data_IF_162608015786
#
_entry.id   IF_162608015786
#
_cell.length_a   1.000
_cell.length_b   1.000
_cell.length_c   1.000
_cell.angle_alpha   90.00
_cell.angle_beta   90.00
_cell.angle_gamma   90.00
#
_symmetry.space_group_name_H-M   'P 1'
#
loop_
_entity.id
_entity.type
_entity.pdbx_description
1 polymer ?
#
# COMPACT_ATOMS: atom_id res chain seq x y z
N UNK A 1 -0.82 61.09 -21.82
CA UNK A 1 -1.71 60.24 -22.34
C UNK A 1 -1.17 58.74 -22.97
N UNK A 2 -0.16 58.38 -23.02
CA UNK A 2 0.93 57.08 -23.04
C UNK A 2 0.54 56.30 -21.75
N UNK A 3 1.05 57.00 -20.60
CA UNK A 3 1.01 56.56 -19.16
C UNK A 3 -0.60 55.94 -19.20
N UNK A 4 -1.82 56.38 -18.89
CA UNK A 4 -3.03 56.16 -18.57
C UNK A 4 -3.60 54.82 -19.61
N UNK A 5 -3.47 54.97 -21.05
CA UNK A 5 -3.90 53.78 -21.69
C UNK A 5 -2.87 52.62 -21.54
N UNK A 6 -1.59 52.88 -21.11
CA UNK A 6 -0.68 51.70 -20.57
C UNK A 6 -1.44 51.05 -18.90
N UNK A 7 -1.66 51.91 -18.67
CA UNK A 7 -2.51 50.90 -17.07
C UNK A 7 -3.63 50.15 -17.63
N UNK A 8 -4.39 50.86 -18.30
CA UNK A 8 -5.68 49.52 -19.14
C UNK A 8 -5.07 48.41 -19.83
N UNK A 9 -3.95 48.52 -20.08
CA UNK A 9 -3.22 47.20 -20.79
C UNK A 9 -2.89 46.97 -19.93
N UNK A 10 -1.87 47.16 -18.83
CA UNK A 10 -1.22 46.44 -17.92
C UNK A 10 -2.16 45.40 -17.26
N UNK A 11 -3.02 46.08 -17.00
CA UNK A 11 -4.08 45.61 -16.05
C UNK A 11 -5.20 44.53 -16.94
N UNK A 12 -5.19 44.65 -18.17
CA UNK A 12 -5.70 43.46 -19.27
C UNK A 12 -4.80 42.27 -19.27
N UNK A 13 -3.58 42.88 -19.57
CA UNK A 13 -2.72 41.71 -19.52
C UNK A 13 -2.46 40.91 -18.51
N UNK A 14 -2.59 41.29 -17.21
CA UNK A 14 -2.79 40.88 -15.93
C UNK A 14 -3.99 39.53 -15.51
N UNK A 15 -4.90 40.40 -16.09
CA UNK A 15 -6.13 39.42 -16.21
C UNK A 15 -5.84 37.99 -17.19
N UNK A 16 -5.87 38.47 -18.40
CA UNK A 16 -5.29 37.25 -19.24
C UNK A 16 -4.34 36.07 -18.68
N UNK A 17 -2.86 36.64 -18.14
CA UNK A 17 -2.12 36.17 -17.75
C UNK A 17 -2.72 35.39 -16.19
N UNK A 18 -3.35 35.71 -14.97
CA UNK A 18 -3.92 35.18 -14.49
C UNK A 18 -4.87 33.81 -14.93
N UNK A 19 -5.85 33.91 -15.91
CA UNK A 19 -6.68 33.31 -16.83
C UNK A 19 -5.68 31.78 -17.28
N UNK A 20 -4.74 32.37 -17.87
CA UNK A 20 -3.53 31.29 -18.40
C UNK A 20 -3.04 30.70 -17.31
N UNK A 21 -2.76 31.15 -16.36
CA UNK A 21 -2.09 30.28 -15.16
C UNK A 21 -3.36 29.21 -14.68
N UNK A 22 -4.40 29.86 -14.39
CA UNK A 22 -5.65 28.61 -14.44
C UNK A 22 -5.77 27.63 -15.23
N UNK A 23 -5.54 27.79 -16.68
CA UNK A 23 -5.47 27.13 -17.50
C UNK A 23 -4.66 25.97 -16.90
N UNK A 24 -3.19 26.44 -16.98
CA UNK A 24 -1.87 25.51 -16.79
C UNK A 24 -2.12 24.54 -16.02
N UNK A 25 -2.50 25.23 -14.56
CA UNK A 25 -2.60 24.42 -12.92
C UNK A 25 -3.93 23.16 -13.21
N UNK A 26 -4.77 23.18 -14.17
CA UNK A 26 -5.80 22.29 -14.24
C UNK A 26 -5.21 20.94 -15.22
N UNK A 27 -4.58 21.96 -16.38
CA UNK A 27 -3.86 20.88 -17.03
C UNK A 27 -2.33 20.08 -16.59
N UNK A 28 -1.96 20.52 -15.98
CA UNK A 28 -0.47 20.44 -15.22
C UNK A 28 -1.02 18.98 -14.01
N UNK A 29 -2.24 19.48 -13.59
CA UNK A 29 -2.39 18.41 -12.37
C UNK A 29 -3.10 17.33 -12.96
N UNK A 30 -3.84 17.27 -13.72
CA UNK A 30 -4.50 16.28 -14.42
C UNK A 30 -3.56 15.27 -15.48
N UNK A 31 -2.55 15.91 -16.00
CA UNK A 31 -1.23 15.04 -16.81
C UNK A 31 -0.52 14.43 -15.66
N UNK A 32 0.16 15.00 -14.48
CA UNK A 32 0.93 14.33 -13.17
C UNK A 32 -0.02 13.41 -12.79
N UNK A 33 -1.24 13.31 -12.20
CA UNK A 33 -2.02 11.95 -12.06
C UNK A 33 -2.13 10.72 -13.11
N UNK A 34 -2.41 11.63 -14.33
CA UNK A 34 -2.24 10.29 -15.23
C UNK A 34 -0.54 9.76 -15.35
N UNK A 35 0.17 10.33 -15.20
CA UNK A 35 1.70 9.65 -15.33
C UNK A 35 1.70 9.23 -14.21
N UNK A 36 1.85 9.68 -13.32
CA UNK A 36 1.53 8.34 -11.70
C UNK A 36 0.67 7.00 -11.99
N UNK A 37 -0.46 6.94 -12.64
CA UNK A 37 -1.07 6.18 -13.36
C UNK A 37 -0.56 4.97 -14.05
N UNK A 38 -0.15 5.65 -15.02
CA UNK A 38 0.10 4.86 -16.39
C UNK A 38 1.57 4.49 -16.31
N UNK A 39 2.82 5.32 -15.81
CA UNK A 39 3.81 5.38 -15.93
C UNK A 39 4.29 5.89 -17.51
N UNK A 40 3.45 6.38 -17.92
CA UNK A 40 3.46 6.35 -19.69
C UNK A 40 3.85 8.40 -19.80
N UNK A 41 4.62 8.75 -20.40
CA UNK A 41 5.24 9.83 -20.65
C UNK A 41 4.28 10.87 -21.73
N UNK A 42 3.66 10.02 -23.02
CA UNK A 42 3.28 10.30 -24.23
C UNK A 42 1.56 10.14 -24.03
N UNK A 43 0.81 9.59 -23.19
CA UNK A 43 -0.18 9.39 -22.78
C UNK A 43 -0.41 10.63 -21.82
N UNK A 44 0.34 11.03 -20.75
CA UNK A 44 0.37 12.24 -19.81
C UNK A 44 0.28 13.40 -20.67
N UNK A 45 1.17 13.58 -21.74
CA UNK A 45 1.80 14.80 -22.89
C UNK A 45 -0.06 14.86 -23.62
N UNK A 46 -0.60 14.05 -23.61
CA UNK A 46 -1.76 13.93 -24.48
C UNK A 46 -3.28 14.43 -23.79
N UNK A 47 -2.84 14.07 -22.64
CA UNK A 47 -4.08 14.27 -21.57
C UNK A 47 -3.49 16.24 -21.09
N UNK A 48 -2.41 16.26 -20.90
CA UNK A 48 -1.90 17.81 -20.96
C UNK A 48 -2.88 18.61 -21.87
N UNK A 49 -2.52 18.31 -23.15
CA UNK A 49 -2.97 19.17 -24.32
C UNK A 49 -4.44 19.12 -24.41
N UNK A 50 -5.20 17.99 -24.58
CA UNK A 50 -6.21 17.70 -24.35
C UNK A 50 -7.13 18.57 -22.87
N UNK A 51 -6.79 18.52 -21.96
CA UNK A 51 -7.66 19.27 -20.98
C UNK A 51 -6.80 21.05 -20.87
N UNK A 52 -5.44 21.09 -21.55
CA UNK A 52 -5.69 22.54 -21.60
C UNK A 52 -6.57 23.13 -22.80
N UNK A 53 -7.00 22.27 -24.16
CA UNK A 53 -7.73 23.03 -24.78
C UNK A 53 -8.78 23.13 -24.26
N UNK A 54 -9.56 22.34 -23.99
CA UNK A 54 -10.96 22.01 -23.02
C UNK A 54 -11.01 23.64 -22.23
N UNK A 55 -9.90 23.07 -21.09
CA UNK A 55 -10.70 24.41 -19.98
C UNK A 55 -9.93 26.00 -20.87
N UNK A 56 -9.09 25.85 -21.62
CA UNK A 56 -8.65 27.27 -22.57
C UNK A 56 -10.22 27.81 -23.01
N UNK A 57 -10.91 26.58 -23.57
CA UNK A 57 -12.34 26.81 -24.39
C UNK A 57 -13.29 27.41 -22.80
N UNK A 58 -13.57 26.93 -22.23
CA UNK A 58 -14.17 27.16 -21.45
C UNK A 58 -13.92 28.96 -20.72
N UNK A 59 -12.42 28.84 -20.14
CA UNK A 59 -12.40 29.85 -19.25
C UNK A 59 -11.85 31.50 -20.25
N UNK A 60 -11.50 31.23 -21.46
CA UNK A 60 -11.58 32.03 -22.35
C UNK A 60 -10.53 33.14 -22.08
N UNK A 61 -9.07 32.42 -22.04
CA UNK A 61 -8.61 33.39 -21.19
C UNK A 61 -7.69 35.12 -22.56
N UNK A 62 -8.23 34.61 -23.77
CA UNK A 62 -8.63 35.84 -24.56
C UNK A 62 -9.72 36.58 -24.65
N UNK A 63 -10.60 36.36 -24.18
CA UNK A 63 -11.50 37.16 -23.91
C UNK A 63 -11.55 38.95 -23.26
N UNK A 64 -10.68 38.86 -22.32
CA UNK A 64 -10.18 40.02 -21.81
C UNK A 64 -9.91 41.21 -22.41
N UNK A 65 -10.75 42.16 -23.14
CA UNK A 65 -10.89 43.20 -23.75
C UNK A 65 -10.45 44.82 -23.35
N UNK A 66 -10.08 46.01 -23.49
CA UNK A 66 -9.78 46.72 -23.31
C UNK A 66 -11.08 47.58 -22.77
N UNK A 67 -11.90 47.54 -23.28
CA UNK A 67 -13.15 47.69 -22.53
C UNK A 67 -13.97 46.97 -21.51
N UNK A 68 -13.92 45.74 -22.03
CA UNK A 68 -13.95 45.14 -20.31
C UNK A 68 -13.49 45.40 -19.23
N UNK A 69 -12.12 45.32 -19.67
CA UNK A 69 -10.84 45.88 -18.29
C UNK A 69 -11.60 47.10 -17.71
N UNK A 70 -11.94 49.02 -18.65
CA UNK A 70 -12.53 49.65 -18.30
C UNK A 70 -14.08 49.58 -17.55
N UNK A 71 -14.51 48.27 -17.96
CA UNK A 71 -16.05 48.88 -17.43
C UNK A 71 -15.71 47.81 -16.16
N UNK A 72 -14.77 46.97 -15.85
CA UNK A 72 -14.75 46.15 -14.76
C UNK A 72 -13.90 47.01 -13.41
N UNK A 73 -13.19 47.95 -14.09
CA UNK A 73 -12.59 48.70 -13.25
C UNK A 73 -13.51 50.14 -12.67
N UNK A 74 -14.23 50.77 -13.72
CA UNK A 74 -15.62 51.65 -13.15
C UNK A 74 -16.58 51.05 -12.79
N UNK A 75 -16.88 49.76 -12.44
CA UNK A 75 -17.93 49.10 -11.75
C UNK A 75 -17.17 48.60 -10.05
N UNK A 76 -16.02 48.92 -10.11
CA UNK A 76 -14.92 48.33 -8.33
C UNK A 76 -14.46 49.38 -8.04
N UNK A 77 -14.61 50.67 -8.72
CA UNK A 77 -14.21 52.00 -8.06
C UNK A 77 -14.96 52.95 -8.26
N UNK A 78 -16.14 53.34 -7.17
CA UNK A 78 -17.12 54.23 -7.26
C UNK A 78 -16.46 55.91 -7.13
N UNK A 79 -15.18 56.17 -6.68
CA UNK A 79 -14.14 56.95 -7.44
C UNK A 79 -14.12 58.06 -8.63
N UNK A 80 -14.41 56.64 -9.92
CA UNK A 80 -14.42 56.24 -11.05
C UNK A 80 -15.62 57.37 -11.73
N UNK A 81 -16.74 57.54 -11.20
CA UNK A 81 -17.63 57.98 -11.56
C UNK A 81 -18.25 57.46 -13.23
N UNK A 82 -17.96 56.23 -13.45
CA UNK A 82 -17.46 55.74 -14.64
C UNK A 82 -17.29 56.27 -15.72
N UNK A 83 -15.94 56.81 -15.89
CA UNK A 83 -15.37 57.36 -16.38
C UNK A 83 -14.01 57.06 -17.15
N UNK A 84 -13.93 55.67 -16.90
CA UNK A 84 -12.64 54.95 -17.09
C UNK A 84 -12.58 54.78 -18.98
N UNK A 85 -13.81 54.78 -19.64
CA UNK A 85 -13.86 54.63 -20.57
C UNK A 85 -13.38 56.34 -21.48
N UNK A 86 -13.42 57.46 -20.83
CA UNK A 86 -12.47 58.43 -21.45
C UNK A 86 -11.16 58.47 -21.45
N UNK A 87 -10.42 57.60 -21.08
CA UNK A 87 -9.09 57.08 -21.26
C UNK A 87 -9.09 56.42 -22.27
N UNK A 88 -9.95 56.05 -23.14
CA UNK A 88 -9.91 55.22 -24.76
C UNK A 88 -9.72 56.07 -25.78
N UNK A 89 -9.95 57.36 -25.63
CA UNK A 89 -10.87 58.63 -26.76
C UNK A 89 -9.10 59.42 -26.77
N UNK A 90 -9.06 60.20 -27.67
CA UNK A 90 -8.19 60.89 -28.06
C UNK A 90 -8.06 62.41 -26.99
N UNK A 91 -7.18 63.39 -26.74
CA UNK A 91 -7.76 64.24 -25.91
C UNK A 91 -8.16 65.36 -27.67
N UNK A 92 -7.55 65.72 -28.49
CA UNK A 92 -8.26 66.39 -29.74
C UNK A 92 -9.80 66.09 -29.92
N UNK A 93 -10.22 65.62 -29.47
CA UNK A 93 -11.90 65.05 -29.32
C UNK A 93 -12.64 65.26 -28.06
N UNK A 94 -12.20 65.69 -27.01
CA UNK A 94 -12.90 66.24 -25.94
C UNK A 94 -13.30 67.20 -25.75
N UNK A 95 -14.18 67.47 -24.79
CA UNK A 95 -14.55 68.66 -24.52
C UNK A 95 -13.58 69.37 -23.29
N UNK A 96 -13.72 70.61 -22.85
CA UNK A 96 -12.57 71.17 -22.02
C UNK A 96 -13.01 70.35 -20.55
N UNK A 97 -13.89 70.34 -20.27
CA UNK A 97 -14.44 69.57 -19.08
C UNK A 97 -14.36 68.22 -19.10
N UNK A 98 -14.48 66.95 -20.30
CA UNK A 98 -13.94 65.81 -20.42
C UNK A 98 -12.73 65.63 -19.83
N UNK A 99 -11.84 66.71 -20.91
CA UNK A 99 -10.54 66.69 -20.47
C UNK A 99 -10.17 66.86 -18.43
N UNK A 100 -10.60 67.51 -17.90
CA UNK A 100 -10.66 67.56 -16.63
C UNK A 100 -10.92 66.60 -16.24
N UNK A 101 -12.06 65.89 -15.87
CA UNK A 101 -12.66 64.65 -15.95
C UNK A 101 -11.68 64.06 -16.32
N UNK A 102 -11.15 63.38 -17.23
CA UNK A 102 -9.90 62.50 -17.58
C UNK A 102 -8.80 62.17 -17.09
N UNK A 103 -8.23 63.82 -16.35
CA UNK A 103 -7.15 64.46 -15.45
C UNK A 103 -7.17 63.29 -14.15
N UNK A 104 -8.60 64.03 -13.55
CA UNK A 104 -9.07 63.91 -12.61
C UNK A 104 -8.74 61.91 -12.34
N UNK A 105 -9.72 61.44 -13.29
CA UNK A 105 -9.18 60.06 -13.30
C UNK A 105 -7.99 59.00 -13.33
N UNK A 106 -7.29 59.60 -13.72
CA UNK A 106 -5.68 59.46 -14.24
C UNK A 106 -5.40 59.60 -13.09
N UNK A 107 -5.39 60.16 -12.03
CA UNK A 107 -4.60 60.17 -10.81
C UNK A 107 -5.17 59.52 -9.53
N UNK A 108 -6.27 59.11 -9.90
CA UNK A 108 -7.28 58.52 -9.05
C UNK A 108 -6.68 57.08 -9.17
N UNK A 109 -7.27 56.65 -10.75
CA UNK A 109 -6.95 55.10 -11.06
C UNK A 109 -5.14 54.94 -10.71
N UNK A 110 -4.36 55.66 -11.00
CA UNK A 110 -2.54 55.16 -10.52
C UNK A 110 -2.68 54.64 -9.24
N UNK A 111 -3.75 55.19 -8.71
CA UNK A 111 -3.51 55.07 -6.77
C UNK A 111 -3.85 54.07 -6.58
N UNK A 112 -5.11 53.46 -7.24
CA UNK A 112 -6.26 52.54 -6.92
C UNK A 112 -6.02 51.23 -7.62
N UNK A 113 -5.24 51.52 -8.57
CA UNK A 113 -5.42 50.62 -9.86
C UNK A 113 -4.74 49.02 -9.32
N UNK A 114 -4.03 49.36 -8.29
CA UNK A 114 -2.68 47.99 -7.45
C UNK A 114 -3.47 47.81 -6.63
N UNK A 115 -4.90 48.16 -5.74
CA UNK A 115 -5.77 46.71 -5.12
C UNK A 115 -6.55 46.75 -5.58
N UNK A 116 -7.23 46.39 -6.84
CA UNK A 116 -7.73 45.82 -7.74
C UNK A 116 -6.75 44.44 -7.75
N UNK A 117 -7.81 43.08 -8.13
CA UNK A 117 -7.54 42.36 -8.57
C UNK A 117 -8.31 41.85 -9.38
N UNK A 118 -7.83 41.67 -10.49
CA UNK A 118 -9.04 40.75 -11.69
C UNK A 118 -9.68 39.60 -11.26
N UNK A 119 -10.64 38.98 -11.62
CA UNK A 119 -11.57 38.28 -10.79
C UNK A 119 -10.67 36.50 -11.92
N UNK A 120 -10.21 35.71 -10.80
CA UNK A 120 -10.20 34.79 -11.32
C UNK A 120 -10.21 33.69 -10.02
N UNK A 121 -10.20 32.34 -10.27
CA UNK A 121 -9.86 31.24 -9.48
C UNK A 121 -8.76 30.34 -9.22
N UNK A 122 -8.06 31.55 -9.27
CA UNK A 122 -6.47 30.33 -9.14
C UNK A 122 -6.17 29.50 -7.69
N UNK A 123 -7.03 29.96 -6.72
CA UNK A 123 -7.21 29.29 -5.18
C UNK A 123 -7.49 27.85 -5.79
N UNK A 124 -8.83 28.26 -6.39
CA UNK A 124 -9.31 26.21 -6.66
C UNK A 124 -8.51 25.49 -7.58
N UNK A 125 -8.28 26.38 -8.95
CA UNK A 125 -7.18 25.50 -9.42
C UNK A 125 -6.25 24.76 -9.03
N UNK A 126 -5.54 25.84 -8.17
CA UNK A 126 -4.41 25.34 -6.94
C UNK A 126 -5.02 24.20 -6.47
N UNK A 127 -5.87 23.88 -5.63
CA UNK A 127 -6.43 23.13 -4.98
C UNK A 127 -6.38 22.06 -5.20
N UNK A 128 -7.49 21.91 -6.77
CA UNK A 128 -7.45 21.20 -7.50
C UNK A 128 -6.29 19.70 -7.88
N UNK A 129 -5.57 20.97 -8.18
CA UNK A 129 -4.25 20.57 -8.96
C UNK A 129 -2.90 19.48 -7.90
N UNK A 130 -3.10 19.74 -6.84
CA UNK A 130 -2.55 19.99 -5.48
C UNK A 130 -2.85 18.07 -5.18
N UNK A 131 -4.79 18.66 -5.20
CA UNK A 131 -5.53 17.67 -4.73
C UNK A 131 -5.13 16.21 -6.04
N UNK A 132 -4.82 16.25 -7.05
CA UNK A 132 -4.63 15.29 -8.17
C UNK A 132 -3.51 14.86 -8.16
N UNK A 133 -2.14 15.54 -7.75
CA UNK A 133 -0.95 15.27 -7.61
C UNK A 133 -1.00 14.44 -6.75
N UNK A 134 -1.19 14.81 -5.08
CA UNK A 134 -1.45 13.89 -3.90
C UNK A 134 -2.25 12.56 -4.40
N UNK A 135 -3.27 13.10 -4.73
CA UNK A 135 -4.28 11.16 -5.17
C UNK A 135 -2.89 10.69 -6.36
N UNK A 136 -2.34 11.17 -6.84
CA UNK A 136 -1.53 10.21 -8.20
C UNK A 136 -0.48 9.75 -7.16
N UNK A 137 -0.10 10.58 -6.59
CA UNK A 137 1.51 10.28 -5.64
C UNK A 137 0.70 8.80 -4.34
N UNK A 138 -0.17 9.13 -4.05
CA UNK A 138 -0.31 8.41 -3.41
C UNK A 138 -0.87 6.77 -3.72
N UNK A 139 -1.55 6.71 -5.10
CA UNK A 139 -2.09 5.63 -5.85
C UNK A 139 -0.41 4.60 -6.53
N UNK A 140 0.50 5.90 -6.44
CA UNK A 140 1.77 5.24 -6.78
C UNK A 140 2.63 4.52 -5.56
N UNK A 141 2.52 4.89 -4.64
CA UNK A 141 3.21 4.37 -3.16
C UNK A 141 2.40 3.38 -2.52
N UNK A 142 1.50 3.36 -2.96
CA UNK A 142 0.26 1.82 -2.79
C UNK A 142 0.46 0.77 -3.25
N UNK A 143 0.86 0.92 -4.82
CA UNK A 143 0.66 0.19 -5.66
C UNK A 143 -0.49 -0.23 -6.17
N UNK A 144 -1.31 0.40 -6.02
CA UNK A 144 -2.79 0.57 -6.09
C UNK A 144 -2.43 0.39 -8.26
N UNK A 145 -1.60 0.99 -8.39
CA UNK A 145 -1.16 1.26 -10.82
C UNK A 145 -0.85 0.08 -11.14
N UNK A 146 -0.87 -1.04 -10.15
CA UNK A 146 -0.70 -2.30 -10.74
C UNK A 146 -2.33 -2.64 -11.22
N UNK A 147 -3.34 -2.13 -10.91
CA UNK A 147 -4.46 -2.79 -11.27
C UNK A 147 -4.63 -2.04 -13.22
N UNK A 148 -3.64 -1.41 -13.41
CA UNK A 148 -4.45 -0.32 -14.57
C UNK A 148 -2.90 -0.84 -15.58
N UNK A 149 -2.01 -1.17 -14.79
CA UNK A 149 -0.56 -0.99 -15.92
C UNK A 149 -1.52 -2.37 -16.34
N UNK A 150 -1.40 -2.54 -17.56
CA UNK A 150 -1.67 -3.88 -18.54
C UNK A 150 -0.04 -4.15 -19.37
N UNK A 151 0.99 -3.33 -18.83
CA UNK A 151 1.94 -3.57 -19.19
C UNK A 151 2.97 -4.96 -18.09
N UNK A 152 3.22 -6.22 -18.85
CA UNK A 152 3.63 -7.03 -18.82
C UNK A 152 4.85 -6.11 -18.56
N UNK A 153 5.69 -6.32 -17.13
CA UNK A 153 6.96 -5.94 -16.71
C UNK A 153 7.75 -6.67 -17.90
N UNK A 154 8.72 -6.40 -18.72
CA UNK A 154 9.80 -6.76 -18.99
C UNK A 154 10.39 -7.82 -18.10
N UNK A 155 10.64 -9.25 -18.07
CA UNK A 155 11.08 -9.75 -17.22
C UNK A 155 12.73 -8.91 -16.78
N UNK A 156 12.65 -8.91 -15.11
CA UNK A 156 14.33 -8.45 -14.34
C UNK A 156 15.24 -9.66 -15.20
N UNK A 157 16.10 -9.11 -16.05
CA UNK A 157 17.13 -10.06 -17.37
C UNK A 157 17.84 -11.04 -15.87
N UNK A 158 18.10 -10.43 -14.61
CA UNK A 158 18.69 -11.13 -13.84
C UNK A 158 18.06 -11.99 -12.62
N UNK A 159 17.04 -12.47 -13.24
CA UNK A 159 16.01 -13.07 -12.30
C UNK A 159 15.08 -14.40 -12.87
N UNK A 160 15.76 -14.26 -14.42
CA UNK A 160 14.67 -15.40 -15.46
C UNK A 160 15.01 -16.83 -15.19
N UNK A 161 14.35 -17.62 -15.40
CA UNK A 161 14.57 -18.82 -14.90
C UNK A 161 15.42 -19.38 -16.65
N UNK A 162 16.80 -19.62 -16.49
CA UNK A 162 17.50 -19.97 -17.62
C UNK A 162 17.58 -21.28 -17.88
N UNK A 163 16.92 -22.18 -19.52
CA UNK A 163 17.14 -23.29 -19.65
C UNK A 163 18.35 -23.88 -20.23
N UNK A 164 18.84 -24.92 -19.82
CA UNK A 164 20.13 -25.36 -20.82
C UNK A 164 19.40 -27.17 -21.26
N UNK A 165 19.87 -27.09 -22.12
CA UNK A 165 19.78 -28.66 -23.24
C UNK A 165 20.65 -29.26 -22.64
N UNK A 166 20.37 -30.45 -22.75
CA UNK A 166 20.61 -31.56 -21.71
C UNK A 166 21.58 -32.47 -22.74
N UNK A 167 21.77 -32.75 -24.15
CA UNK A 167 22.77 -33.16 -24.84
C UNK A 167 22.67 -31.94 -26.23
N UNK A 168 23.63 -31.24 -26.24
CA UNK A 168 24.16 -30.37 -27.45
C UNK A 168 24.66 -30.97 -29.07
N UNK A 169 23.07 -31.82 -29.43
CA UNK A 169 23.55 -31.81 -30.67
C UNK A 169 22.99 -31.82 -32.19
N UNK A 170 22.44 -30.41 -31.62
CA UNK A 170 21.08 -29.58 -32.56
C UNK A 170 21.24 -28.51 -32.35
N UNK A 171 22.93 -27.54 -33.06
CA UNK A 171 23.09 -26.24 -32.72
C UNK A 171 22.01 -25.20 -33.40
N UNK A 172 21.11 -25.19 -33.92
CA UNK A 172 19.86 -24.57 -34.71
C UNK A 172 18.64 -24.52 -34.43
N UNK A 173 18.58 -25.18 -33.55
CA UNK A 173 16.36 -25.86 -32.57
C UNK A 173 16.81 -24.09 -31.79
N UNK A 174 15.46 -23.52 -32.47
CA UNK A 174 15.11 -21.98 -31.38
C UNK A 174 14.74 -22.51 -30.11
N UNK A 175 15.70 -22.38 -29.35
CA UNK A 175 15.13 -22.64 -27.68
C UNK A 175 13.78 -21.99 -27.27
N UNK A 176 12.59 -22.47 -26.86
CA UNK A 176 11.40 -22.10 -26.66
C UNK A 176 11.87 -20.99 -25.47
N UNK A 177 11.62 -19.76 -25.11
CA UNK A 177 12.45 -18.88 -24.36
C UNK A 177 10.41 -18.68 -23.69
N UNK A 178 10.90 -18.21 -21.61
CA UNK A 178 10.18 -18.11 -21.29
C UNK A 178 9.64 -16.60 -21.26
N UNK A 179 8.24 -16.15 -21.40
CA UNK A 179 7.49 -14.91 -21.61
C UNK A 179 7.20 -14.54 -20.31
N UNK A 180 6.76 -15.36 -19.25
CA UNK A 180 6.26 -14.67 -17.92
C UNK A 180 6.90 -15.58 -16.90
N UNK A 181 6.98 -15.45 -16.02
CA UNK A 181 7.13 -16.48 -14.35
C UNK A 181 6.46 -15.49 -13.24
N UNK A 182 5.89 -16.98 -12.65
CA UNK A 182 4.81 -15.70 -11.69
C UNK A 182 4.89 -17.27 -10.45
N UNK A 183 5.56 -16.42 -8.97
CA UNK A 183 5.62 -17.16 -8.39
C UNK A 183 4.57 -16.63 -7.18
N UNK A 184 3.28 -18.02 -6.83
CA UNK A 184 1.98 -16.76 -5.47
C UNK A 184 2.21 -18.10 -4.74
N UNK A 185 2.56 -17.23 -2.91
CA UNK A 185 2.85 -18.05 -1.89
C UNK A 185 1.55 -17.28 -1.37
N UNK A 186 0.56 -18.33 -0.90
CA UNK A 186 -0.93 -17.88 -0.35
C UNK A 186 -0.02 -18.73 1.37
N UNK A 187 -0.09 -17.96 2.35
CA UNK A 187 0.15 -18.31 3.99
C UNK A 187 -1.14 -18.77 4.12
N UNK A 188 -1.18 -19.96 5.57
CA UNK A 188 -2.44 -20.63 6.00
C UNK A 188 -2.97 -19.28 6.68
N UNK A 189 -4.05 -19.25 6.88
CA UNK A 189 -5.34 -18.63 7.63
C UNK A 189 -4.51 -17.72 8.82
N UNK A 190 -4.31 -18.28 9.74
CA UNK A 190 -3.85 -18.23 11.24
C UNK A 190 -2.67 -17.33 11.60
N UNK A 191 -1.71 -17.37 10.30
CA UNK A 191 -0.83 -16.43 10.26
C UNK A 191 -0.76 -15.22 10.16
N UNK A 192 -2.22 -14.70 9.77
CA UNK A 192 -2.57 -13.61 8.89
C UNK A 192 -2.04 -12.40 8.02
N UNK A 193 -0.73 -13.26 7.51
CA UNK A 193 0.08 -12.94 6.56
C UNK A 193 -0.80 -12.62 5.09
N UNK A 194 -0.31 -11.80 4.22
CA UNK A 194 -0.72 -10.84 2.93
C UNK A 194 -0.32 -12.36 1.82
N UNK A 195 -1.19 -12.94 0.75
CA UNK A 195 -0.57 -13.48 -0.16
C UNK A 195 0.91 -12.57 -0.92
N UNK A 196 1.86 -13.48 -0.85
CA UNK A 196 2.96 -12.51 -1.90
C UNK A 196 3.08 -13.23 -3.46
N UNK A 197 3.40 -12.47 -4.13
CA UNK A 197 3.14 -12.47 -5.61
C UNK A 197 4.80 -12.14 -6.08
N UNK A 198 5.78 -13.08 -6.42
CA UNK A 198 7.36 -12.84 -6.94
C UNK A 198 7.68 -13.42 -7.90
N UNK A 199 8.46 -12.90 -9.15
CA UNK A 199 9.06 -13.32 -10.09
C UNK A 199 9.94 -14.27 -9.88
N UNK A 200 10.80 -14.19 -8.13
CA UNK A 200 11.71 -15.13 -7.54
C UNK A 200 11.29 -16.82 -7.63
N UNK A 201 11.72 -17.48 -8.18
CA UNK A 201 11.68 -19.05 -7.89
C UNK A 201 11.90 -19.37 -6.57
N UNK A 202 13.18 -19.05 -6.08
CA UNK A 202 13.26 -19.48 -4.35
C UNK A 202 12.09 -18.90 -3.18
N UNK A 203 11.65 -20.11 -3.20
CA UNK A 203 10.35 -19.76 -1.69
C UNK A 203 11.42 -19.68 -0.49
N UNK A 204 10.50 -19.17 0.29
CA UNK A 204 10.33 -18.48 1.59
C UNK A 204 9.43 -18.61 2.62
N UNK A 205 8.38 -19.32 2.90
CA UNK A 205 7.08 -19.29 3.48
C UNK A 205 7.37 -19.95 4.54
N UNK A 206 6.12 -20.05 5.58
CA UNK A 206 5.72 -21.04 6.57
C UNK A 206 5.29 -22.39 6.54
N UNK A 207 5.63 -23.39 7.12
CA UNK A 207 5.06 -24.44 7.06
C UNK A 207 3.51 -24.46 6.72
N UNK A 208 3.29 -25.43 6.05
CA UNK A 208 1.27 -25.21 5.39
C UNK A 208 0.92 -24.31 4.29
N UNK A 209 1.97 -23.21 3.72
CA UNK A 209 1.68 -22.26 2.88
C UNK A 209 1.25 -23.71 1.84
N UNK A 210 0.78 -22.92 0.96
CA UNK A 210 0.31 -23.04 -0.51
C UNK A 210 1.11 -22.20 -1.27
N UNK A 211 1.95 -22.95 -2.02
CA UNK A 211 3.05 -22.32 -3.44
C UNK A 211 1.85 -22.96 -5.10
N UNK A 212 1.86 -21.67 -5.77
CA UNK A 212 1.27 -21.71 -7.04
C UNK A 212 2.24 -21.15 -8.00
N UNK A 213 3.44 -21.91 -8.66
CA UNK A 213 3.96 -21.45 -9.88
C UNK A 213 2.96 -21.43 -10.88
N UNK A 214 3.39 -20.32 -11.56
CA UNK A 214 3.20 -19.89 -13.12
C UNK A 214 3.69 -19.54 -14.34
N UNK A 215 4.34 -20.55 -15.51
CA UNK A 215 4.74 -20.22 -16.82
C UNK A 215 4.57 -20.05 -17.78
N UNK A 216 4.79 -19.24 -18.36
CA UNK A 216 4.42 -18.94 -20.29
C UNK A 216 5.51 -18.94 -20.65
N UNK A 217 5.56 -19.47 -22.03
CA UNK A 217 6.21 -19.97 -22.80
C UNK A 217 5.82 -19.47 -24.03
N UNK A 218 6.90 -19.01 -25.09
CA UNK A 218 6.87 -18.00 -25.73
C UNK A 218 6.10 -19.34 -27.50
N UNK A 219 6.60 -20.38 -27.54
CA UNK A 219 6.10 -21.57 -28.18
C UNK A 219 5.23 -22.69 -27.41
N UNK A 220 4.50 -23.34 -27.79
CA UNK A 220 3.88 -24.46 -27.56
C UNK A 220 5.02 -25.19 -27.05
N UNK A 221 5.02 -26.33 -26.04
CA UNK A 221 5.85 -26.99 -25.62
C UNK A 221 5.10 -28.16 -25.42
N UNK A 222 5.67 -29.54 -25.46
CA UNK A 222 4.65 -31.23 -25.18
C UNK A 222 4.57 -31.00 -24.06
N UNK A 223 5.46 -30.93 -22.66
CA UNK A 223 5.09 -31.18 -21.63
C UNK A 223 6.38 -29.98 -21.17
N UNK A 224 5.69 -29.87 -19.31
CA UNK A 224 6.31 -29.00 -18.75
C UNK A 224 6.04 -29.54 -17.28
N UNK A 225 7.58 -29.63 -16.39
CA UNK A 225 7.06 -30.11 -15.09
C UNK A 225 8.04 -29.70 -14.12
N UNK A 226 7.87 -29.72 -12.85
CA UNK A 226 8.46 -29.67 -11.52
C UNK A 226 8.87 -30.82 -11.04
N UNK A 227 10.60 -30.44 -11.09
CA UNK A 227 11.10 -31.98 -10.04
C UNK A 227 11.59 -31.85 -9.50
N UNK A 228 11.54 -32.69 -8.36
CA UNK A 228 12.22 -32.66 -7.35
C UNK A 228 13.23 -33.83 -6.83
N UNK A 229 14.07 -34.18 -6.04
CA UNK A 229 15.01 -34.99 -5.94
C UNK A 229 14.59 -36.57 -5.89
N UNK A 230 13.57 -36.87 -6.41
CA UNK A 230 12.73 -37.98 -6.01
C UNK A 230 11.38 -38.38 -7.05
N UNK A 231 11.15 -37.06 -7.20
CA UNK A 231 9.39 -36.79 -8.47
C UNK A 231 9.25 -35.93 -9.48
N UNK A 232 8.87 -36.15 -10.57
CA UNK A 232 8.49 -35.34 -11.60
C UNK A 232 7.23 -35.29 -11.49
N UNK A 233 6.90 -33.91 -11.34
CA UNK A 233 4.74 -33.18 -11.54
C UNK A 233 4.95 -32.29 -12.57
N UNK A 234 4.00 -33.16 -13.28
CA UNK A 234 3.85 -32.59 -14.77
C UNK A 234 2.62 -31.46 -14.07
N UNK A 235 2.96 -30.01 -14.69
CA UNK A 235 2.22 -28.80 -14.88
C UNK A 235 0.93 -28.84 -15.59
N UNK A 236 -0.02 -28.31 -15.04
CA UNK A 236 -1.60 -28.41 -15.76
C UNK A 236 -1.28 -26.81 -17.15
N UNK A 237 -1.25 -27.28 -18.21
CA UNK A 237 -1.78 -25.97 -19.20
C UNK A 237 -3.16 -25.74 -19.36
N UNK A 238 -3.61 -24.40 -18.93
CA UNK A 238 -4.30 -23.64 -18.45
C UNK A 238 -4.15 -22.33 -19.31
N UNK A 239 -5.39 -22.05 -20.25
CA UNK A 239 -5.15 -20.70 -21.12
C UNK A 239 -3.70 -19.90 -21.52
N UNK A 240 -2.81 -21.21 -22.31
CA UNK A 240 -1.54 -20.71 -22.61
C UNK A 240 -0.76 -20.78 -21.55
N UNK A 241 -0.65 -21.09 -20.22
CA UNK A 241 0.32 -20.54 -19.43
C UNK A 241 0.07 -22.51 -18.42
N UNK A 242 0.85 -22.94 -17.88
CA UNK A 242 1.49 -23.97 -16.89
C UNK A 242 1.40 -23.47 -15.53
N UNK A 243 0.56 -24.10 -14.87
CA UNK A 243 -0.11 -24.03 -13.46
C UNK A 243 1.11 -25.06 -12.94
N UNK A 244 1.56 -24.90 -11.60
CA UNK A 244 1.46 -26.19 -10.43
C UNK A 244 1.28 -25.62 -9.29
N UNK A 245 0.43 -26.49 -8.38
CA UNK A 245 0.57 -26.09 -6.52
C UNK A 245 0.57 -27.05 -6.45
N UNK A 246 1.97 -26.64 -4.91
CA UNK A 246 2.28 -27.53 -4.05
C UNK A 246 2.27 -26.58 -2.60
N UNK A 247 2.11 -28.11 -1.57
CA UNK A 247 1.68 -27.03 0.05
C UNK A 247 2.86 -27.79 0.55
N UNK A 248 3.60 -26.21 0.92
CA UNK A 248 4.89 -26.66 1.75
C UNK A 248 4.92 -27.18 3.14
N UNK A 249 5.68 -28.49 3.10
CA UNK A 249 5.76 -28.89 4.99
C UNK A 249 7.65 -28.55 4.83
N UNK A 250 8.39 -29.24 4.32
CA UNK A 250 9.49 -29.41 4.80
C UNK A 250 10.66 -28.20 3.45
N UNK A 251 11.80 -28.25 3.76
CA UNK A 251 12.61 -27.45 3.16
C UNK A 251 13.08 -28.45 1.85
N UNK A 252 13.19 -27.88 1.03
CA UNK A 252 13.45 -29.00 -0.49
C UNK A 252 14.20 -27.87 -1.70
N UNK A 253 14.52 -29.10 -2.56
CA UNK A 253 15.22 -28.12 -3.99
C UNK A 253 14.12 -28.86 -5.41
N UNK A 254 14.10 -27.76 -5.85
CA UNK A 254 13.31 -28.18 -7.06
C UNK A 254 13.68 -27.69 -8.25
N UNK A 255 13.69 -27.93 -9.28
CA UNK A 255 13.96 -27.55 -10.73
C UNK A 255 12.89 -27.87 -11.74
N UNK A 256 12.88 -26.80 -12.79
CA UNK A 256 11.55 -26.82 -13.89
C UNK A 256 12.34 -27.66 -14.79
N UNK A 257 11.43 -28.67 -15.69
CA UNK A 257 11.96 -29.39 -16.50
C UNK A 257 10.81 -29.26 -18.13
N UNK A 258 11.26 -28.92 -18.65
CA UNK A 258 10.13 -28.96 -20.49
C UNK A 258 11.06 -30.09 -21.78
N UNK A 259 10.15 -30.29 -22.14
CA UNK A 259 9.90 -31.16 -23.85
C UNK A 259 9.42 -30.38 -24.80
N UNK A 260 10.28 -29.62 -25.67
CA UNK A 260 9.78 -29.33 -26.80
C UNK A 260 9.25 -30.03 -27.81
N UNK A 261 8.34 -29.61 -28.91
CA UNK A 261 7.42 -30.66 -29.92
C UNK A 261 8.47 -31.13 -30.82
N UNK A 262 9.77 -31.16 -30.53
CA UNK A 262 10.85 -32.12 -31.01
C UNK A 262 11.13 -32.91 -30.68
N UNK A 263 11.28 -33.22 -29.30
CA UNK A 263 11.52 -34.12 -28.19
C UNK A 263 12.63 -33.75 -27.45
N UNK A 264 13.33 -32.42 -27.89
CA UNK A 264 13.87 -32.10 -27.00
C UNK A 264 13.62 -31.65 -25.22
N UNK A 265 15.04 -32.07 -24.61
CA UNK A 265 14.39 -31.71 -22.69
C UNK A 265 15.63 -30.38 -22.55
N UNK A 266 14.72 -29.67 -22.15
CA UNK A 266 15.56 -28.38 -21.50
C UNK A 266 15.37 -28.53 -19.32
N UNK A 267 16.16 -28.12 -19.09
CA UNK A 267 16.03 -28.32 -17.49
C UNK A 267 16.56 -26.45 -16.94
N UNK A 268 16.17 -26.11 -16.03
CA UNK A 268 16.85 -24.80 -15.54
C UNK A 268 17.71 -24.94 -14.11
N UNK A 269 17.30 -24.05 -13.55
CA UNK A 269 18.97 -23.67 -12.42
C UNK A 269 17.56 -24.72 -11.33
N UNK A 270 18.89 -25.30 -10.23
CA UNK A 270 17.97 -25.47 -9.17
C UNK A 270 17.63 -24.26 -7.86
N UNK A 271 16.42 -24.65 -7.70
CA UNK A 271 15.58 -23.49 -6.55
C UNK A 271 15.76 -24.36 -5.26
N UNK A 272 15.70 -23.13 -4.08
CA UNK A 272 14.98 -23.54 -2.97
C UNK A 272 13.64 -23.26 -2.33
N UNK A 273 12.97 -24.29 -1.92
CA UNK A 273 11.99 -24.17 -0.84
C UNK A 273 12.71 -24.30 0.37
N UNK A 274 12.42 -22.99 0.98
CA UNK A 274 12.62 -22.44 2.67
C UNK A 274 11.25 -22.79 3.48
N UNK A 275 11.23 -24.10 4.07
CA UNK A 275 9.97 -23.98 4.55
C UNK A 275 10.43 -23.57 6.38
N UNK A 276 9.79 -22.34 6.81
CA UNK A 276 10.19 -22.20 8.10
C UNK A 276 8.92 -22.56 9.08
N UNK A 277 9.32 -23.20 10.18
CA UNK A 277 8.48 -23.93 11.61
C UNK A 277 7.58 -23.14 12.20
N UNK A 278 6.69 -23.17 12.52
CA UNK A 278 5.77 -22.39 13.38
C UNK A 278 6.18 -23.28 15.00
N UNK A 279 6.00 -21.89 16.00
CA UNK A 279 6.61 -22.27 16.66
C UNK A 279 5.34 -22.22 18.26
N UNK A 280 5.70 -23.24 18.91
CA UNK A 280 4.76 -23.13 19.73
C UNK A 280 4.85 -22.24 20.96
N UNK A 281 3.74 -21.74 21.55
CA UNK A 281 4.26 -20.46 22.88
C UNK A 281 4.93 -20.57 23.71
N UNK A 282 5.47 -19.78 24.00
CA UNK A 282 6.98 -19.68 24.95
C UNK A 282 6.24 -19.02 26.31
N UNK A 283 6.50 -20.06 27.10
CA UNK A 283 5.79 -18.93 28.71
C UNK A 283 6.52 -19.15 29.51
N UNK A 284 6.41 -17.83 30.41
CA UNK A 284 7.50 -17.58 31.33
C UNK A 284 6.92 -17.11 32.36
N UNK A 285 6.82 -17.83 33.69
CA UNK A 285 5.95 -17.95 34.77
C UNK A 285 6.75 -16.58 35.88
N UNK A 286 6.59 -15.66 36.82
CA UNK A 286 6.87 -15.06 37.32
C UNK A 286 6.33 -14.65 38.57
N UNK A 287 6.84 -14.08 39.70
CA UNK A 287 6.23 -13.57 41.14
C UNK A 287 6.16 -14.68 41.84
N UNK A 288 6.82 -15.84 41.61
CA UNK A 288 6.42 -16.97 42.80
C UNK A 288 7.75 -17.74 42.48
N UNK A 289 8.10 -18.31 43.64
CA UNK A 289 9.61 -19.15 43.96
C UNK A 289 8.84 -20.22 43.51
N UNK A 290 9.65 -21.70 43.55
CA UNK A 290 9.65 -22.86 42.74
C UNK A 290 8.90 -23.53 44.02
N UNK A 291 9.62 -23.22 45.22
CA UNK A 291 8.60 -24.11 46.75
C UNK A 291 8.33 -22.89 47.13
N UNK A 292 7.04 -23.06 47.55
CA UNK A 292 6.44 -22.12 48.65
C UNK A 292 5.49 -22.71 49.46
N UNK A 293 5.67 -22.29 51.80
CA UNK A 293 5.34 -23.24 52.20
C UNK A 293 4.47 -22.40 52.67
N UNK A 294 3.46 -22.65 53.45
CA UNK A 294 2.16 -21.70 54.71
C UNK A 294 2.09 -22.40 55.97
N UNK A 295 2.35 -21.71 56.88
CA UNK A 295 1.73 -22.22 57.92
C UNK A 295 0.18 -21.95 58.09
N UNK A 296 -0.63 -22.82 59.56
CA UNK A 296 -1.74 -23.01 59.06
C UNK A 296 -2.81 -21.68 59.46
N UNK A 297 -1.86 -20.92 60.08
CA UNK A 297 -2.59 -19.21 60.29
C UNK A 297 -2.16 -18.18 59.17
N UNK A 298 -1.29 -18.51 58.10
CA UNK A 298 -0.91 -17.64 57.10
C UNK A 298 -2.50 -17.58 55.84
N UNK A 299 -2.38 -16.38 55.83
CA UNK A 299 -3.29 -16.32 54.39
C UNK A 299 -2.60 -16.58 52.81
N UNK A 300 -3.05 -18.11 52.83
CA UNK A 300 -2.99 -19.07 52.25
C UNK A 300 -3.20 -18.61 50.43
N UNK A 301 -2.91 -17.81 49.83
CA UNK A 301 -3.02 -17.27 48.76
C UNK A 301 -1.55 -17.24 47.63
N UNK A 302 -1.37 -17.63 46.57
CA UNK A 302 -0.59 -17.91 45.57
C UNK A 302 -0.95 -16.48 44.93
N UNK A 303 0.11 -16.29 44.57
CA UNK A 303 0.65 -15.35 43.39
C UNK A 303 1.37 -14.96 42.17
N UNK A 304 1.36 -15.71 41.00
CA UNK A 304 2.09 -15.58 40.17
C UNK A 304 1.95 -14.64 38.73
N UNK A 305 2.60 -14.11 38.03
CA UNK A 305 2.05 -13.73 36.45
C UNK A 305 2.96 -14.88 35.73
N UNK A 306 2.50 -14.52 34.76
CA UNK A 306 2.69 -15.69 33.63
C UNK A 306 2.67 -14.31 32.30
N UNK A 307 4.34 -14.53 31.58
CA UNK A 307 4.76 -13.54 29.81
C UNK A 307 4.09 -15.19 29.28
N UNK A 308 2.84 -14.79 28.27
CA UNK A 308 2.92 -15.73 27.26
C UNK A 308 3.29 -15.04 25.25
N UNK A 309 4.19 -15.45 24.87
CA UNK A 309 4.30 -15.58 23.49
C UNK A 309 4.45 -16.46 22.23
N UNK A 310 3.86 -15.54 21.39
CA UNK A 310 3.69 -16.57 20.22
C UNK A 310 4.09 -15.52 18.75
N UNK A 311 4.51 -16.37 18.15
CA UNK A 311 4.90 -15.72 16.64
C UNK A 311 3.67 -15.99 15.82
N UNK A 312 2.97 -16.22 16.30
CA UNK A 312 1.53 -16.11 14.96
C UNK A 312 0.06 -15.45 15.77
N UNK A 313 -0.12 -16.17 16.81
CA UNK A 313 -0.85 -14.90 18.04
C UNK A 313 -1.53 -16.25 19.42
N UNK A 314 -1.85 -16.15 20.06
CA UNK A 314 -2.53 -17.23 20.91
C UNK A 314 -3.93 -17.37 20.19
N UNK A 315 -4.62 -18.36 20.83
CA UNK A 315 -5.71 -18.89 21.30
C UNK A 315 -6.17 -18.54 22.43
N UNK A 316 -5.29 -19.71 23.23
CA UNK A 316 -5.64 -19.70 24.50
C UNK A 316 -4.96 -19.83 25.85
N UNK A 317 -4.73 -19.72 26.87
CA UNK A 317 -3.98 -20.07 28.19
C UNK A 317 -4.70 -20.15 29.39
N UNK A 318 -4.41 -21.14 30.03
CA UNK A 318 -4.87 -21.50 31.73
C UNK A 318 -4.29 -22.17 32.26
N UNK A 319 -4.48 -22.46 33.56
CA UNK A 319 -3.59 -23.08 34.74
C UNK A 319 -4.10 -24.38 34.91
N UNK A 320 -3.39 -25.22 35.04
CA UNK A 320 -3.98 -26.80 35.62
C UNK A 320 -2.92 -26.89 36.81
N UNK A 321 -4.03 -27.29 37.88
CA UNK A 321 -3.37 -27.13 38.75
C UNK A 321 -3.69 -28.46 39.56
N UNK A 322 -2.58 -28.91 40.47
CA UNK A 322 -3.00 -30.41 40.38
C UNK A 322 -2.80 -30.25 42.31
N UNK A 323 -3.60 -30.47 43.11
CA UNK A 323 -3.79 -30.72 44.64
C UNK A 323 -3.73 -32.43 44.46
N UNK A 324 -2.42 -32.75 45.44
CA UNK A 324 -1.86 -33.86 46.09
C UNK A 324 -2.50 -34.01 47.31
N UNK A 325 -3.59 -34.95 47.83
CA UNK A 325 -3.94 -34.88 49.23
C UNK A 325 -3.56 -36.66 49.38
N UNK A 326 -3.15 -36.41 50.98
CA UNK A 326 -2.99 -37.26 51.68
C UNK A 326 -1.34 -38.01 52.05
N UNK A 327 -1.14 -38.71 52.90
CA UNK A 327 0.51 -39.40 53.17
C UNK A 327 0.39 -40.88 53.37
N UNK A 328 1.89 -40.70 52.77
CA UNK A 328 2.09 -42.59 52.50
C UNK A 328 1.65 -43.30 51.51
N UNK A 329 1.11 -44.29 50.82
CA UNK A 329 0.58 -45.27 50.04
C UNK A 329 -0.56 -44.68 49.33
N UNK A 330 -1.31 -43.96 49.99
CA UNK A 330 -2.64 -43.57 49.85
C UNK A 330 -3.03 -42.64 49.07
N UNK A 331 -2.14 -41.54 48.54
CA UNK A 331 -1.88 -40.15 47.93
C UNK A 331 -3.68 -39.95 46.93
N UNK A 332 -4.21 -39.43 47.33
CA UNK A 332 -5.62 -38.79 45.95
C UNK A 332 -5.01 -37.93 44.96
N UNK A 333 -4.97 -37.76 43.88
CA UNK A 333 -4.41 -36.56 43.02
C UNK A 333 -5.97 -35.65 42.71
N UNK A 334 -6.51 -34.71 42.75
CA UNK A 334 -7.15 -33.47 42.23
C UNK A 334 -6.78 -32.60 40.74
N UNK A 335 -6.75 -32.58 39.71
CA UNK A 335 -6.77 -31.89 39.01
C UNK A 335 -7.70 -31.07 38.65
N UNK A 336 -7.76 -29.58 38.34
CA UNK A 336 -8.45 -28.47 38.08
C UNK A 336 -7.41 -27.37 36.98
N UNK A 337 -8.73 -26.97 35.83
CA UNK A 337 -8.34 -26.08 35.14
C UNK A 337 -8.97 -24.25 35.76
N UNK A 338 -7.79 -23.46 35.75
CA UNK A 338 -8.13 -22.24 36.60
C UNK A 338 -7.66 -21.33 35.39
N UNK A 339 -8.88 -20.37 35.39
CA UNK A 339 -8.67 -19.22 34.25
C UNK A 339 -8.08 -18.19 34.87
N UNK A 340 -6.97 -17.69 34.09
CA UNK A 340 -6.76 -16.40 34.56
C UNK A 340 -7.48 -14.94 34.93
N UNK A 341 -6.92 -14.20 35.52
CA UNK A 341 -7.84 -13.41 36.42
C UNK A 341 -8.28 -12.12 35.38
N UNK A 342 -7.87 -11.84 34.22
CA UNK A 342 -8.34 -11.80 32.45
C UNK A 342 -7.95 -12.71 32.02
N UNK A 343 -9.48 -12.35 30.95
CA UNK A 343 -9.61 -13.38 29.46
C UNK A 343 -8.76 -13.09 28.37
N UNK A 344 -8.54 -13.86 27.59
CA UNK A 344 -7.14 -13.90 27.04
C UNK A 344 -7.62 -13.57 25.91
N UNK A 345 -6.72 -12.09 24.95
CA UNK A 345 -7.30 -11.74 23.79
C UNK A 345 -6.56 -12.84 22.64
N UNK A 346 -7.30 -13.38 22.29
CA UNK A 346 -7.12 -14.09 20.88
C UNK A 346 -6.19 -13.26 19.75
N UNK A 347 -5.44 -13.75 19.68
CA UNK A 347 -4.27 -13.42 18.20
C UNK A 347 -3.41 -12.04 18.53
N UNK A 348 -3.29 -11.88 20.34
CA UNK A 348 -2.46 -11.41 20.47
C UNK A 348 -0.83 -11.96 20.71
N UNK A 349 0.21 -11.88 20.07
CA UNK A 349 1.52 -12.39 19.94
C UNK A 349 1.89 -12.47 21.81
N UNK A 350 1.70 -11.11 22.48
CA UNK A 350 2.10 -11.27 23.83
C UNK A 350 1.52 -11.11 25.16
N UNK A 351 1.25 -11.70 25.71
CA UNK A 351 0.51 -11.29 27.00
C UNK A 351 1.27 -11.89 28.12
N UNK A 352 0.84 -10.77 28.91
CA UNK A 352 0.75 -10.72 30.74
C UNK A 352 -0.31 -10.75 31.27
N UNK A 353 -0.14 -12.19 31.93
CA UNK A 353 -1.56 -12.63 32.91
C UNK A 353 -1.08 -13.10 34.10
N UNK A 354 -2.03 -12.39 34.87
CA UNK A 354 -1.89 -12.58 36.40
C UNK A 354 -3.04 -13.87 37.12
N UNK A 355 -2.39 -14.35 37.77
CA UNK A 355 -3.50 -14.95 38.66
C UNK A 355 -3.08 -15.10 40.41
N UNK A 356 -3.94 -14.99 40.99
CA UNK A 356 -4.41 -15.02 42.59
C UNK A 356 -4.62 -16.33 42.55
N UNK A 357 -4.51 -17.31 43.49
CA UNK A 357 -5.12 -18.98 43.88
C UNK A 357 -4.96 -18.67 45.26
N UNK A 358 -6.41 -18.68 46.13
CA UNK A 358 -6.59 -19.06 47.29
C UNK A 358 -6.80 -20.24 47.74
N UNK A 359 -5.79 -21.12 48.46
CA UNK A 359 -5.49 -22.18 48.83
C UNK A 359 -6.58 -23.14 49.38
N UNK A 360 -7.43 -21.98 50.74
CA UNK A 360 -8.30 -22.49 51.21
C UNK A 360 -9.77 -22.33 50.35
N UNK A 361 -9.91 -21.32 49.29
CA UNK A 361 -11.06 -22.22 48.23
C UNK A 361 -10.48 -23.30 47.51
N UNK A 362 -9.31 -23.69 47.19
CA UNK A 362 -9.29 -25.19 46.71
C UNK A 362 -9.31 -26.26 47.36
N UNK A 363 -9.84 -25.59 48.97
CA UNK A 363 -10.49 -26.53 50.03
C UNK A 363 -8.62 -27.92 50.18
N UNK A 364 -7.86 -27.21 50.17
CA UNK A 364 -6.48 -27.61 50.76
C UNK A 364 -6.14 -28.12 52.43
N UNK A 365 -5.91 -28.90 53.37
CA UNK A 365 -5.77 -28.80 54.51
C UNK A 365 -3.99 -29.18 54.78
N UNK A 366 -3.95 -29.14 55.58
CA UNK A 366 -2.62 -29.25 56.45
C UNK A 366 -1.95 -29.93 55.59
N UNK A 367 -1.15 -30.47 54.96
CA UNK A 367 0.16 -31.56 54.77
C UNK A 367 -0.01 -31.58 52.88
N UNK A 368 -1.47 -31.16 52.63
CA UNK A 368 -1.73 -31.11 50.64
C UNK A 368 -0.86 -30.36 50.16
N UNK A 369 -0.42 -30.57 48.88
CA UNK A 369 0.59 -29.96 47.95
C UNK A 369 -0.17 -29.59 46.93
N UNK A 370 0.52 -28.74 46.25
CA UNK A 370 -0.49 -27.56 45.01
C UNK A 370 0.91 -28.02 44.10
N UNK A 371 0.58 -28.54 43.06
CA UNK A 371 1.53 -28.11 41.65
C UNK A 371 0.89 -27.60 40.94
N UNK A 372 1.12 -26.93 39.77
CA UNK A 372 0.62 -26.20 38.60
C UNK A 372 2.12 -25.93 37.76
N UNK A 373 1.27 -25.73 35.95
CA UNK A 373 1.89 -25.00 35.27
C UNK A 373 0.76 -24.52 34.24
N UNK A 374 0.93 -24.04 33.62
CA UNK A 374 0.55 -22.72 32.23
C UNK A 374 0.49 -23.68 31.43
N UNK A 375 -0.40 -23.59 30.45
CA UNK A 375 -0.80 -24.25 29.72
C UNK A 375 -1.00 -23.24 28.52
N UNK A 376 -0.75 -22.92 27.51
CA UNK A 376 -1.14 -22.20 25.96
C UNK A 376 -0.91 -22.89 24.99
N UNK A 377 -2.09 -22.51 23.83
CA UNK A 377 -2.77 -23.07 22.22
C UNK A 377 -1.91 -21.80 21.58
N UNK A 378 -1.28 -21.70 20.43
CA UNK A 378 -1.72 -21.23 19.29
C UNK A 378 -3.05 -20.95 18.62
N UNK A 379 -2.86 -20.00 17.41
CA UNK A 379 -3.77 -20.34 16.20
C UNK A 379 -3.83 -21.30 15.12
N UNK A 380 -2.30 -22.00 15.67
CA UNK A 380 -2.54 -22.98 14.09
C UNK A 380 -3.28 -24.21 14.11
N UNK A 381 -3.92 -24.06 12.74
CA UNK A 381 -5.21 -25.11 12.79
C UNK A 381 -4.28 -26.98 12.39
N UNK A 382 -4.85 -27.67 12.79
CA UNK A 382 -4.35 -29.08 12.20
C UNK A 382 -5.02 -28.84 10.69
#
# INVERSE_FOLDING_TARGET
MIEAKNILVKFKQRWQFLLYVEVLLYALGSAILVFFLSANILLSLLVFVLVCAITSFIIKPWLPNITASSSYIDNNIESLEYSTSLLLQPQDKLSSLAMLQQQKVVQRLSNNVKTLNPPHHLLRSGIVATALILIGFLTYQFNVTDYFSTNKNPINKENIISFSPTDSTDLEASIPQLINQLLTVQYPNYTKLHALKTQQMDVKAVEGSRINWELEFNEPLETVSIENMENSFIMELKDGKYYYTLNIWNSSFYNFKFTDTSGNTYFSDLYAIEATKDQAPSIEVKGIEQFTQFEFTDDKTVKFSSNITDDYGLSEAYIVATVSKGSGESVKFREEQLPFNYEIIQGSKVQNLSKSINLDAMKMEPGDELYFYVQASDLKTP
#
